data_IF_768547833556
#
_entry.id   IF_768547833556
#
_cell.length_a   1.000
_cell.length_b   1.000
_cell.length_c   1.000
_cell.angle_alpha   90.00
_cell.angle_beta   90.00
_cell.angle_gamma   90.00
#
_symmetry.space_group_name_H-M   'P 1'
#
loop_
_entity.id
_entity.type
_entity.pdbx_description
1 polymer ?
#
# COMPACT_ATOMS: atom_id res chain seq x y z
N UNK A 1 0.68 10.63 -6.18
CA UNK A 1 0.66 8.96 -6.04
C UNK A 1 1.80 8.57 -5.64
N UNK A 2 2.29 7.50 -5.14
CA UNK A 2 3.48 6.60 -4.75
C UNK A 2 3.48 5.84 -6.33
N UNK A 3 4.46 5.73 -7.21
CA UNK A 3 4.36 4.58 -8.13
C UNK A 3 4.32 3.21 -8.15
N UNK A 4 4.57 2.92 -6.50
CA UNK A 4 4.20 0.95 -6.83
C UNK A 4 2.62 0.91 -6.47
N UNK A 5 2.08 0.44 -7.11
CA UNK A 5 0.36 0.11 -7.24
C UNK A 5 0.66 -1.08 -7.27
N UNK A 6 0.42 -1.48 -6.48
CA UNK A 6 0.45 -3.04 -6.13
C UNK A 6 -0.68 -4.25 -5.81
N UNK A 7 -1.89 -2.97 -5.44
CA UNK A 7 -3.10 -3.52 -4.71
C UNK A 7 -3.98 -3.22 -5.75
N UNK A 8 -4.96 -3.80 -5.77
CA UNK A 8 -6.03 -4.46 -6.44
C UNK A 8 -7.08 -2.79 -6.43
N UNK A 9 -7.36 -2.27 -7.68
CA UNK A 9 -8.16 -1.31 -7.71
C UNK A 9 -9.95 -1.22 -7.04
N UNK A 10 -10.67 -0.64 -6.55
CA UNK A 10 -11.74 -1.17 -6.23
C UNK A 10 -12.78 -0.22 -7.04
N UNK A 11 -13.77 -0.63 -7.67
CA UNK A 11 -14.81 0.14 -7.81
C UNK A 11 -15.95 0.07 -7.61
N UNK A 12 -16.21 1.42 -7.30
CA UNK A 12 -17.81 1.50 -6.75
C UNK A 12 -18.38 2.74 -7.92
N UNK A 13 -20.04 2.22 -8.53
CA UNK A 13 -20.51 3.07 -9.28
C UNK A 13 -20.01 3.55 -10.19
N UNK A 14 -19.17 4.63 -10.61
CA UNK A 14 -19.00 5.70 -11.34
C UNK A 14 -16.99 5.85 -10.34
N UNK A 15 -16.91 5.86 -9.79
CA UNK A 15 -15.78 5.65 -9.21
C UNK A 15 -15.05 4.60 -8.74
N UNK A 16 -13.13 4.92 -9.06
CA UNK A 16 -12.27 3.89 -9.16
C UNK A 16 -11.84 4.51 -7.45
N UNK A 17 -10.79 3.39 -6.70
CA UNK A 17 -10.08 3.86 -5.56
C UNK A 17 -8.75 3.27 -6.05
N UNK A 18 -8.03 4.02 -5.52
CA UNK A 18 -6.76 3.19 -6.47
C UNK A 18 -5.63 3.67 -4.63
N UNK A 19 -5.05 2.78 -4.69
CA UNK A 19 -3.90 3.22 -3.33
C UNK A 19 -2.08 2.40 -3.69
N UNK A 20 -1.64 3.39 -3.47
CA UNK A 20 -0.19 3.40 -3.98
C UNK A 20 0.85 3.97 -2.81
N UNK A 21 1.58 3.07 -2.72
CA UNK A 21 2.70 2.62 -1.98
C UNK A 21 3.87 3.05 -2.08
N UNK A 22 4.92 3.37 -1.22
CA UNK A 22 6.31 3.80 -1.49
C UNK A 22 6.71 3.83 -0.19
N UNK A 23 8.08 3.25 -0.43
CA UNK A 23 8.95 3.66 1.05
C UNK A 23 9.49 4.88 1.18
N UNK A 24 9.23 5.94 2.43
CA UNK A 24 9.40 7.06 2.46
C UNK A 24 8.56 8.11 1.82
N UNK A 25 7.44 7.73 0.91
CA UNK A 25 5.98 8.39 0.79
C UNK A 25 5.29 8.85 1.93
N UNK A 26 5.14 8.10 2.71
CA UNK A 26 4.27 9.05 3.99
C UNK A 26 4.58 10.46 4.47
N UNK A 27 3.91 11.40 4.56
CA UNK A 27 3.87 12.85 4.42
C UNK A 27 5.31 13.25 5.08
N UNK A 28 5.17 12.64 6.87
CA UNK A 28 6.76 12.93 7.38
C UNK A 28 8.09 11.93 6.98
N UNK A 29 7.94 11.41 6.24
CA UNK A 29 8.92 10.68 5.85
C UNK A 29 9.62 11.06 4.11
N UNK A 30 8.61 12.29 3.47
CA UNK A 30 9.39 12.91 1.88
C UNK A 30 10.18 13.75 2.19
N UNK A 31 10.85 13.36 1.26
CA UNK A 31 12.51 13.95 1.25
C UNK A 31 12.22 14.86 -0.08
N UNK A 32 12.70 16.29 0.17
CA UNK A 32 12.96 17.20 -1.27
C UNK A 32 14.12 16.70 -1.84
N UNK A 33 14.05 16.47 -2.70
CA UNK A 33 15.28 15.61 -3.58
C UNK A 33 15.73 17.09 -5.19
N UNK A 34 17.22 17.79 -4.85
CA UNK A 34 17.44 18.69 -5.32
C UNK A 34 17.25 18.30 -6.61
N UNK A 35 17.63 19.32 -8.07
CA UNK A 35 17.63 19.04 -8.99
C UNK A 35 18.63 19.11 -9.65
N UNK A 36 18.84 18.09 -10.81
CA UNK A 36 20.23 17.42 -11.33
C UNK A 36 21.53 17.90 -11.61
N UNK A 37 20.73 20.07 -12.11
CA UNK A 37 21.97 20.35 -11.91
C UNK A 37 22.33 21.48 -10.54
N UNK A 38 21.93 21.16 -9.80
CA UNK A 38 22.64 21.28 -8.47
C UNK A 38 22.94 19.86 -8.08
N UNK A 39 22.79 18.65 -8.40
CA UNK A 39 23.45 17.72 -8.03
C UNK A 39 25.01 17.74 -8.41
N UNK A 40 25.14 17.98 -9.66
CA UNK A 40 25.98 18.05 -10.59
C UNK A 40 26.97 19.14 -9.90
N UNK A 41 26.65 20.19 -9.68
CA UNK A 41 27.44 21.81 -9.16
C UNK A 41 28.02 20.79 -7.44
N UNK A 42 27.60 20.22 -7.18
CA UNK A 42 28.25 19.68 -5.83
C UNK A 42 29.00 18.77 -5.72
N UNK A 43 28.49 17.58 -6.40
CA UNK A 43 29.01 15.94 -6.80
C UNK A 43 29.97 15.94 -8.04
N UNK A 44 29.75 16.12 -9.23
CA UNK A 44 30.67 15.64 -10.67
C UNK A 44 32.00 16.93 -10.95
N UNK A 45 32.82 15.82 -9.71
CA UNK A 45 34.24 16.09 -10.21
C UNK A 45 35.05 16.54 -11.35
N UNK A 46 34.46 15.52 -12.21
CA UNK A 46 35.19 15.46 -13.31
C UNK A 46 34.35 16.40 -14.50
N UNK A 47 33.47 16.70 -14.40
CA UNK A 47 32.65 17.58 -15.35
C UNK A 47 31.96 16.64 -16.65
N UNK A 48 31.89 15.66 -16.33
CA UNK A 48 31.53 14.78 -17.49
C UNK A 48 30.09 15.38 -17.24
N UNK A 49 29.47 15.63 -16.69
CA UNK A 49 27.83 16.01 -16.49
C UNK A 49 26.96 14.53 -16.18
N UNK A 50 27.30 13.99 -15.71
CA UNK A 50 27.03 12.54 -15.01
C UNK A 50 27.32 12.17 -13.08
N UNK A 51 26.82 11.40 -12.77
CA UNK A 51 27.61 11.07 -11.38
C UNK A 51 28.24 9.44 -11.33
N UNK A 52 29.45 9.21 -11.36
CA UNK A 52 30.29 7.85 -11.04
C UNK A 52 29.36 7.37 -9.64
N UNK A 53 29.54 6.23 -9.27
CA UNK A 53 29.29 6.17 -7.85
C UNK A 53 30.65 6.54 -6.88
N UNK A 54 31.82 6.96 -7.39
CA UNK A 54 32.65 7.81 -6.71
C UNK A 54 32.17 9.53 -6.36
N UNK A 55 30.96 9.93 -7.16
CA UNK A 55 30.44 11.44 -7.15
C UNK A 55 29.11 10.82 -6.59
N UNK A 56 28.49 10.07 -6.31
CA UNK A 56 27.36 10.00 -6.08
C UNK A 56 27.06 10.51 -4.24
N UNK A 57 26.17 11.25 -4.02
CA UNK A 57 25.47 11.79 -3.05
C UNK A 57 25.90 10.96 -2.04
N UNK A 58 25.84 11.14 -0.56
CA UNK A 58 25.62 10.37 0.41
C UNK A 58 24.38 9.69 0.88
N UNK A 59 23.96 8.39 0.32
CA UNK A 59 23.32 7.99 0.59
C UNK A 59 22.43 6.54 2.03
N UNK A 60 21.26 6.74 2.52
CA UNK A 60 21.39 5.59 3.33
C UNK A 60 21.37 4.11 3.29
N UNK A 61 20.78 4.15 1.81
CA UNK A 61 20.62 2.47 1.43
C UNK A 61 22.14 2.16 0.78
N UNK A 62 22.64 1.12 0.69
CA UNK A 62 23.86 0.94 0.36
C UNK A 62 23.81 0.70 -1.34
N UNK A 63 22.32 0.24 -1.72
CA UNK A 63 22.49 -0.42 -2.94
C UNK A 63 21.43 0.83 -3.98
N UNK A 64 21.40 2.21 -3.46
CA UNK A 64 20.29 3.46 -3.97
C UNK A 64 21.10 3.77 -5.64
N UNK A 65 22.38 3.45 -5.55
CA UNK A 65 22.97 4.21 -6.94
C UNK A 65 22.66 3.08 -7.80
N UNK A 66 22.67 1.62 -7.83
CA UNK A 66 22.13 0.49 -8.33
C UNK A 66 21.06 0.58 -9.52
N UNK A 67 19.92 1.07 -7.97
CA UNK A 67 18.26 1.08 -8.31
C UNK A 67 18.46 2.35 -9.07
N UNK A 68 18.99 3.00 -8.97
CA UNK A 68 18.71 4.88 -9.46
C UNK A 68 19.53 4.83 -11.48
N UNK A 69 20.63 3.92 -11.42
CA UNK A 69 21.33 3.63 -12.60
C UNK A 69 20.38 2.59 -13.60
N UNK A 70 19.44 2.88 -14.47
CA UNK A 70 18.49 1.95 -14.70
C UNK A 70 18.98 0.94 -15.85
N UNK A 71 19.66 1.90 -16.72
CA UNK A 71 20.28 1.28 -17.43
C UNK A 71 21.59 0.65 -17.51
N UNK A 72 22.14 0.39 -16.20
CA UNK A 72 23.27 -0.14 -15.50
C UNK A 72 24.69 -0.15 -16.52
N UNK A 73 24.95 1.55 -17.33
CA UNK A 73 25.83 1.96 -17.66
C UNK A 73 27.32 2.57 -16.37
N UNK A 74 26.79 2.70 -15.45
CA UNK A 74 27.75 2.84 -13.61
C UNK A 74 27.88 4.13 -13.75
N UNK A 75 26.81 4.96 -14.02
CA UNK A 75 26.50 6.18 -14.37
C UNK A 75 25.06 6.56 -13.64
N UNK A 76 24.56 7.69 -13.21
CA UNK A 76 23.26 8.63 -13.14
C UNK A 76 23.56 9.58 -13.91
N UNK A 77 22.63 9.38 -14.71
CA UNK A 77 22.78 10.60 -16.15
C UNK A 77 21.12 11.33 -15.69
N UNK A 78 20.87 12.68 -16.18
CA UNK A 78 20.05 13.66 -15.72
C UNK A 78 18.26 12.55 -15.64
N UNK A 79 18.40 11.70 -16.94
CA UNK A 79 16.91 11.38 -17.05
C UNK A 79 16.50 10.42 -15.78
N UNK A 80 18.03 9.40 -15.27
CA UNK A 80 17.52 8.61 -14.39
C UNK A 80 17.64 9.51 -13.05
N UNK A 81 18.32 10.72 -13.32
CA UNK A 81 18.21 11.59 -11.15
C UNK A 81 16.20 12.00 -11.28
N UNK A 82 15.94 12.68 -12.49
CA UNK A 82 14.87 12.91 -13.04
C UNK A 82 13.50 11.96 -12.15
N UNK A 83 14.10 10.36 -12.65
CA UNK A 83 13.02 9.36 -11.97
C UNK A 83 13.48 9.29 -10.60
N UNK A 84 14.55 9.26 -10.02
CA UNK A 84 14.81 8.85 -8.90
C UNK A 84 14.06 10.30 -7.64
N UNK A 85 13.76 11.59 -8.14
CA UNK A 85 13.38 12.62 -7.81
C UNK A 85 11.52 12.79 -8.05
N UNK A 86 11.20 12.16 -8.88
CA UNK A 86 9.93 11.72 -9.00
C UNK A 86 9.44 10.43 -7.75
N UNK A 87 10.18 9.52 -8.14
CA UNK A 87 10.16 8.73 -7.05
C UNK A 87 10.12 8.86 -5.64
N UNK A 88 10.97 9.17 -5.39
CA UNK A 88 10.97 10.13 -4.19
C UNK A 88 10.09 10.89 -3.17
N UNK A 89 9.83 12.03 -4.43
CA UNK A 89 8.82 12.98 -4.37
C UNK A 89 7.54 12.67 -4.25
N UNK A 90 7.11 10.86 -4.30
CA UNK A 90 5.94 10.29 -4.55
C UNK A 90 5.16 10.44 -3.40
N UNK A 91 4.13 10.68 -2.73
CA UNK A 91 3.18 10.52 -2.06
C UNK A 91 2.35 9.08 -2.19
N UNK A 92 2.36 8.73 -0.70
CA UNK A 92 1.35 7.29 -0.66
C UNK A 92 0.24 8.08 -0.61
N UNK A 93 -1.13 7.68 -1.26
CA UNK A 93 -2.20 7.94 -1.28
C UNK A 93 -3.16 6.49 -1.90
N UNK A 94 -4.45 6.28 -1.06
CA UNK A 94 -5.53 5.98 -1.25
C UNK A 94 -6.30 7.46 -1.95
N UNK A 95 -6.29 7.33 -3.54
CA UNK A 95 -7.43 8.32 -4.25
C UNK A 95 -8.32 8.00 -4.78
N UNK A 96 -9.57 8.11 -4.90
CA UNK A 96 -10.85 8.12 -5.27
C UNK A 96 -10.62 9.12 -6.50
N UNK A 97 -11.45 8.22 -7.67
CA UNK A 97 -11.66 9.14 -9.09
C UNK A 97 -12.76 8.68 -9.75
N UNK A 98 -13.37 9.81 -10.28
CA UNK A 98 -14.77 10.04 -11.25
C UNK A 98 -14.11 8.90 -12.45
N UNK A 99 -14.89 7.71 -12.30
CA UNK A 99 -14.69 7.04 -13.47
C UNK A 99 -15.25 7.50 -15.44
N UNK A 100 -15.02 8.68 -15.08
CA UNK A 100 -15.71 9.23 -16.81
C UNK A 100 -14.60 10.71 -16.89
N UNK A 101 -14.57 10.81 -18.68
CA UNK A 101 -13.23 11.40 -18.58
C UNK A 101 -12.47 11.43 -19.56
N UNK A 102 -11.93 12.53 -20.41
CA UNK A 102 -11.10 11.95 -21.63
C UNK A 102 -9.83 12.77 -21.34
N UNK A 103 -8.29 12.11 -21.62
CA UNK A 103 -7.26 13.00 -21.74
C UNK A 103 -6.74 12.71 -20.31
N UNK A 104 -6.01 14.05 -19.64
CA UNK A 104 -5.48 14.63 -18.02
C UNK A 104 -6.58 14.78 -17.76
N UNK A 105 -7.13 13.59 -16.32
CA UNK A 105 -8.20 13.84 -15.36
C UNK A 105 -8.02 14.67 -14.33
N UNK A 106 -6.55 14.77 -13.79
CA UNK A 106 -5.61 14.74 -12.86
C UNK A 106 -6.44 15.59 -11.57
N UNK A 107 -6.83 17.20 -12.31
CA UNK A 107 -7.42 18.28 -11.87
C UNK A 107 -8.72 18.27 -11.30
N UNK A 108 -9.25 17.17 -12.39
CA UNK A 108 -11.31 17.50 -12.58
C UNK A 108 -11.69 16.49 -12.06
N UNK A 109 -11.11 15.14 -11.84
CA UNK A 109 -12.17 13.76 -11.69
C UNK A 109 -11.30 13.15 -9.66
N UNK A 110 -10.26 13.54 -9.20
CA UNK A 110 -9.95 13.00 -8.27
C UNK A 110 -10.81 14.01 -7.08
N UNK A 111 -11.57 13.09 -6.71
CA UNK A 111 -12.60 13.60 -5.51
C UNK A 111 -12.14 13.72 -4.53
N UNK A 112 -11.38 12.65 -3.37
CA UNK A 112 -10.27 12.88 -2.29
C UNK A 112 -9.07 12.19 -2.70
N UNK A 113 -8.53 12.42 -1.45
CA UNK A 113 -6.85 11.58 -1.22
C UNK A 113 -6.69 11.49 0.57
N UNK A 114 -6.60 9.88 1.14
CA UNK A 114 -6.43 9.62 1.73
C UNK A 114 -4.71 9.01 2.03
N UNK A 115 -4.15 9.98 3.38
CA UNK A 115 -2.28 9.48 3.16
C UNK A 115 -2.65 9.12 4.65
N UNK A 116 -3.20 8.12 5.37
CA UNK A 116 -2.88 8.10 6.73
C UNK A 116 -2.50 6.35 7.02
N UNK A 117 -1.52 5.42 7.45
CA UNK A 117 -1.56 4.36 7.76
C UNK A 117 -1.84 3.21 6.02
N UNK A 118 -1.78 3.46 4.96
CA UNK A 118 -1.89 2.55 3.88
C UNK A 118 -1.46 1.82 3.61
N UNK A 119 -1.53 0.20 3.18
CA UNK A 119 -1.50 -0.42 3.39
C UNK A 119 0.17 -0.61 2.30
N UNK A 120 1.04 -1.06 2.06
CA UNK A 120 2.19 -1.32 1.35
C UNK A 120 1.39 -2.53 0.11
N UNK A 121 1.17 -3.73 0.62
CA UNK A 121 0.92 -4.55 -0.05
C UNK A 121 -1.13 -5.20 0.21
N UNK A 122 -1.49 -5.47 0.73
CA UNK A 122 -2.83 -5.37 1.12
C UNK A 122 -3.95 -4.42 -0.01
N UNK A 123 -4.45 -5.32 -0.58
CA UNK A 123 -5.34 -4.46 -1.47
C UNK A 123 -6.64 -3.78 -0.53
N UNK A 124 -7.39 -2.70 -0.85
CA UNK A 124 -8.12 -2.16 0.55
C UNK A 124 -9.27 -3.07 0.05
N UNK A 125 -10.27 -2.94 1.19
CA UNK A 125 -11.35 -4.03 1.07
C UNK A 125 -12.68 -3.31 0.82
N UNK A 126 -13.57 -2.91 -0.64
CA UNK A 126 -14.83 -2.19 -0.45
C UNK A 126 -15.75 -3.53 -0.03
N UNK A 127 -16.88 -3.10 0.84
CA UNK A 127 -17.84 -4.22 1.59
C UNK A 127 -18.87 -3.05 2.26
N UNK A 128 -20.51 -3.39 1.92
CA UNK A 128 -21.33 -2.75 2.67
C UNK A 128 -21.28 -0.83 2.92
N UNK A 129 -20.80 -0.35 1.38
CA UNK A 129 -20.84 0.95 1.46
C UNK A 129 -19.10 1.63 2.67
N UNK A 130 -18.42 0.76 2.95
CA UNK A 130 -17.42 0.88 3.76
C UNK A 130 -15.95 0.70 2.89
N UNK A 131 -14.81 1.40 3.04
CA UNK A 131 -13.42 0.94 2.61
C UNK A 131 -12.66 0.75 4.22
N UNK A 132 -12.12 -0.53 3.88
CA UNK A 132 -11.15 -0.71 4.68
C UNK A 132 -10.05 -1.39 4.35
N UNK A 133 -8.72 -0.69 5.25
CA UNK A 133 -7.56 -0.88 5.46
C UNK A 133 -7.30 -1.29 6.30
N UNK A 134 -5.86 -2.28 5.60
CA UNK A 134 -4.87 -2.72 6.88
C UNK A 134 -3.55 -2.56 6.95
N UNK A 135 -2.69 -1.90 7.79
CA UNK A 135 -1.39 -1.89 8.01
C UNK A 135 -0.60 -1.75 9.24
N UNK A 136 0.29 -3.31 9.05
CA UNK A 136 1.10 -3.00 10.17
C UNK A 136 0.15 -3.23 11.64
N UNK A 137 -1.00 -4.24 11.14
CA UNK A 137 -2.01 -4.25 12.91
C UNK A 137 -2.90 -3.04 12.78
N UNK A 138 -2.81 -1.85 12.31
CA UNK A 138 -3.48 -0.52 12.01
C UNK A 138 -4.64 -0.88 11.30
N UNK A 139 -6.03 -1.44 11.46
CA UNK A 139 -7.24 -1.29 10.46
C UNK A 139 -8.15 0.19 10.70
N UNK A 140 -8.48 0.04 9.55
CA UNK A 140 -9.07 1.67 9.54
C UNK A 140 -10.45 1.58 8.28
N UNK A 141 -11.45 2.08 8.70
CA UNK A 141 -12.37 2.12 8.30
C UNK A 141 -12.82 3.95 7.89
N UNK A 142 -13.11 3.75 6.23
CA UNK A 142 -13.47 5.31 5.64
C UNK A 142 -14.56 5.11 4.88
N UNK A 143 -15.25 6.29 5.11
CA UNK A 143 -16.43 6.92 3.86
C UNK A 143 -16.04 6.93 2.43
N UNK A 144 -16.48 5.99 2.01
CA UNK A 144 -16.07 6.30 0.41
C UNK A 144 -16.64 7.38 -0.52
N UNK A 145 -17.46 8.19 -0.18
CA UNK A 145 -17.82 9.39 -0.41
C UNK A 145 -16.68 10.44 -0.58
N UNK A 146 -16.32 10.28 0.70
CA UNK A 146 -15.08 11.86 0.80
C UNK A 146 -14.09 11.69 1.58
N UNK A 147 -13.47 9.93 2.05
CA UNK A 147 -12.50 9.53 2.23
C UNK A 147 -12.04 9.68 3.84
N UNK A 148 -13.34 10.36 4.74
CA UNK A 148 -13.27 10.33 6.10
C UNK A 148 -13.00 9.41 6.72
N UNK A 149 -12.19 8.99 7.71
CA UNK A 149 -12.00 8.41 8.94
C UNK A 149 -12.97 7.68 9.62
N UNK A 150 -13.93 6.78 9.44
CA UNK A 150 -14.95 6.61 10.66
C UNK A 150 -14.21 5.91 11.83
N UNK A 151 -13.52 5.17 11.59
CA UNK A 151 -12.39 4.36 12.95
C UNK A 151 -11.24 4.01 11.96
N UNK A 152 -10.41 4.37 13.32
CA UNK A 152 -8.43 4.12 13.09
C UNK A 152 -8.41 3.40 14.16
N UNK A 153 -7.71 2.22 14.42
CA UNK A 153 -7.54 1.41 15.93
C UNK A 153 -6.40 0.50 15.05
N UNK A 154 -5.30 0.21 16.41
CA UNK A 154 -4.60 -1.19 16.29
C UNK A 154 -5.41 -2.10 16.90
N UNK A 155 -5.43 -3.28 15.66
CA UNK A 155 -6.14 -5.04 16.07
C UNK A 155 -5.18 -5.43 17.38
N UNK A 156 -5.77 -5.08 18.49
CA UNK A 156 -5.04 -5.56 20.34
C UNK A 156 -5.18 -6.98 20.02
N UNK A 157 -4.15 -7.57 20.84
CA UNK A 157 -3.93 -9.25 19.93
C UNK A 157 -3.11 -9.77 18.94
N UNK A 158 -3.45 -8.64 17.89
CA UNK A 158 -3.03 -9.14 16.43
C UNK A 158 -2.02 -8.02 15.77
N UNK A 159 -1.42 -7.93 16.58
CA UNK A 159 -0.17 -6.90 16.13
C UNK A 159 0.66 -7.41 15.00
N UNK A 160 1.33 -6.16 14.21
CA UNK A 160 2.47 -7.09 13.41
C UNK A 160 2.41 -7.02 11.93
N UNK A 161 2.86 -7.70 10.85
CA UNK A 161 2.98 -7.27 9.55
C UNK A 161 1.68 -8.00 8.75
N UNK A 162 1.30 -7.58 8.05
CA UNK A 162 -0.24 -7.96 7.10
C UNK A 162 0.13 -8.01 5.49
N UNK A 163 0.14 -9.57 5.11
CA UNK A 163 0.60 -8.96 3.27
C UNK A 163 -0.70 -9.51 2.77
N UNK A 164 -1.53 -10.27 3.11
CA UNK A 164 -3.04 -10.41 3.18
C UNK A 164 -3.74 -9.78 2.67
N UNK A 165 -4.69 -9.33 1.74
CA UNK A 165 -5.71 -9.05 1.76
C UNK A 165 -6.53 -9.12 2.60
N UNK A 166 -7.91 -7.96 2.89
CA UNK A 166 -8.55 -8.69 3.91
C UNK A 166 -10.29 -8.94 2.56
N UNK A 167 -10.87 -9.88 3.45
CA UNK A 167 -11.87 -10.60 2.65
C UNK A 167 -13.52 -10.07 3.45
N UNK A 168 -14.45 -10.53 3.09
CA UNK A 168 -15.56 -10.39 3.62
C UNK A 168 -16.99 -10.75 3.19
N UNK A 169 -17.28 -11.48 4.21
CA UNK A 169 -18.65 -12.80 4.05
C UNK A 169 -19.70 -12.22 5.15
N UNK A 170 -20.95 -12.44 5.04
CA UNK A 170 -22.12 -12.48 6.31
C UNK A 170 -21.83 -11.57 7.14
N UNK A 171 -21.58 -10.15 6.72
CA UNK A 171 -21.23 -8.82 7.88
C UNK A 171 -19.57 -9.32 8.71
N UNK A 172 -19.02 -10.01 8.12
CA UNK A 172 -17.55 -10.10 8.92
C UNK A 172 -16.80 -9.90 7.71
N UNK A 173 -15.61 -9.27 8.18
CA UNK A 173 -14.01 -9.52 7.38
C UNK A 173 -13.29 -10.05 8.03
N UNK A 174 -12.61 -10.51 7.55
CA UNK A 174 -11.20 -11.62 8.11
C UNK A 174 -9.96 -10.80 7.26
N UNK A 175 -8.97 -10.91 8.16
CA UNK A 175 -7.59 -10.08 7.73
C UNK A 175 -6.65 -11.31 8.85
N UNK A 176 -5.48 -11.81 7.60
CA UNK A 176 -4.82 -12.97 8.40
C UNK A 176 -3.40 -12.04 8.14
N UNK A 177 -2.73 -11.87 9.87
CA UNK A 177 -1.73 -11.67 9.81
C UNK A 177 -0.30 -12.71 9.33
N UNK A 178 0.83 -12.00 8.82
CA UNK A 178 1.88 -12.72 8.80
C UNK A 178 2.22 -13.83 9.75
N UNK A 179 1.90 -13.51 10.78
CA UNK A 179 1.93 -14.61 12.11
C UNK A 179 1.26 -15.66 12.31
N UNK A 180 0.31 -16.06 11.44
CA UNK A 180 -0.65 -16.65 11.08
C UNK A 180 -2.46 -16.25 12.14
N UNK A 181 -2.34 -15.13 12.34
CA UNK A 181 -3.62 -15.08 13.56
C UNK A 181 -4.71 -14.49 12.07
N UNK A 182 -5.76 -15.07 12.36
CA UNK A 182 -6.91 -14.82 11.53
C UNK A 182 -8.13 -13.87 12.85
N UNK A 183 -8.05 -13.10 11.96
CA UNK A 183 -8.80 -11.43 12.68
C UNK A 183 -10.32 -11.76 12.00
N UNK A 184 -11.45 -11.97 12.33
CA UNK A 184 -12.51 -11.48 12.34
C UNK A 184 -12.97 -10.14 12.86
N UNK A 185 -13.86 -9.73 11.94
CA UNK A 185 -13.86 -8.44 12.73
C UNK A 185 -15.34 -7.74 11.98
N UNK A 186 -16.57 -7.55 12.64
CA UNK A 186 -17.76 -7.24 12.34
C UNK A 186 -17.29 -5.95 11.22
N UNK A 187 -18.00 -5.93 9.96
CA UNK A 187 -18.13 -5.07 9.03
C UNK A 187 -19.19 -4.19 9.31
N UNK A 188 -18.57 -3.00 9.97
CA UNK A 188 -19.43 -2.01 10.46
C UNK A 188 -18.34 -0.36 10.20
N UNK A 189 -18.92 0.63 10.20
CA UNK A 189 -18.08 2.06 9.86
C UNK A 189 -17.25 2.18 11.20
N UNK A 190 -17.76 1.46 12.47
CA UNK A 190 -17.28 1.54 13.69
C UNK A 190 -16.84 0.36 14.09
N UNK A 191 -16.21 -0.46 13.21
CA UNK A 191 -16.00 -2.08 13.23
C UNK A 191 -15.52 -2.71 14.57
N UNK A 192 -15.78 -4.04 14.96
CA UNK A 192 -15.22 -4.89 16.00
C UNK A 192 -14.20 -5.88 15.91
N UNK A 193 -13.67 -6.45 17.01
CA UNK A 193 -12.85 -7.48 16.70
C UNK A 193 -13.75 -8.63 17.52
N UNK A 194 -14.17 -9.41 16.64
CA UNK A 194 -15.10 -10.57 16.99
C UNK A 194 -14.15 -11.86 17.84
N UNK A 195 -13.54 -12.35 17.26
CA UNK A 195 -12.52 -13.42 17.20
C UNK A 195 -11.30 -13.23 16.86
N UNK A 196 -10.07 -13.52 17.54
CA UNK A 196 -8.31 -13.80 17.03
C UNK A 196 -8.51 -15.04 17.21
N UNK A 197 -8.20 -15.91 15.99
CA UNK A 197 -7.88 -17.43 16.04
C UNK A 197 -6.07 -17.50 15.48
N UNK A 198 -5.45 -18.52 15.92
CA UNK A 198 -3.95 -18.34 15.66
C UNK A 198 -4.05 -19.90 15.34
N UNK A 199 -2.90 -19.97 14.32
CA UNK A 199 -2.79 -20.84 13.17
C UNK A 199 -1.61 -21.24 13.45
N UNK A 200 -0.99 -20.66 14.39
CA UNK A 200 0.66 -20.91 14.78
C UNK A 200 1.86 -21.08 13.69
N UNK A 201 1.18 -20.81 12.38
CA UNK A 201 2.01 -20.73 11.17
C UNK A 201 2.55 -19.42 10.43
N UNK A 202 3.37 -19.18 9.51
CA UNK A 202 3.28 -18.09 8.94
C UNK A 202 2.34 -17.93 7.52
N UNK A 203 1.25 -16.86 7.13
CA UNK A 203 0.67 -16.74 6.46
C UNK A 203 0.77 -15.57 5.88
N UNK A 204 0.96 -15.49 4.30
CA UNK A 204 0.99 -14.55 3.64
C UNK A 204 0.00 -14.39 2.54
N UNK A 205 -0.93 -14.86 2.11
CA UNK A 205 -1.74 -15.56 1.23
C UNK A 205 -3.32 -14.76 1.66
N UNK A 206 -3.77 -14.00 0.74
CA UNK A 206 -5.10 -13.38 0.74
C UNK A 206 -5.96 -14.75 1.22
N UNK A 207 -7.00 -14.76 2.29
CA UNK A 207 -8.06 -15.91 2.12
C UNK A 207 -8.80 -15.86 0.91
N UNK A 208 -9.40 -17.27 0.40
CA UNK A 208 -11.02 -17.12 -0.06
C UNK A 208 -11.71 -17.32 0.62
N UNK A 209 -12.91 -16.85 0.19
CA UNK A 209 -14.56 -17.24 0.98
C UNK A 209 -15.59 -17.75 -0.68
N UNK A 210 -15.74 -19.26 -0.16
CA UNK A 210 -16.43 -19.63 -1.62
C UNK A 210 -17.17 -20.97 -0.63
N UNK A 211 -19.21 -20.65 -1.22
CA UNK A 211 -19.79 -21.77 -0.56
C UNK A 211 -19.79 -21.82 1.06
N UNK A 212 -19.83 -20.32 1.61
CA UNK A 212 -20.13 -20.29 2.92
C UNK A 212 -18.91 -21.07 3.86
N UNK A 213 -17.47 -21.52 2.91
CA UNK A 213 -16.30 -21.37 3.74
C UNK A 213 -14.99 -20.69 3.37
N UNK A 214 -14.41 -20.74 4.46
CA UNK A 214 -13.40 -19.82 4.75
C UNK A 214 -12.10 -20.95 4.21
N UNK A 215 -10.89 -20.05 3.10
CA UNK A 215 -9.93 -20.94 2.64
C UNK A 215 -8.70 -19.93 3.31
N UNK A 216 -7.70 -20.48 4.45
CA UNK A 216 -6.82 -19.94 4.51
C UNK A 216 -5.40 -20.69 4.36
N UNK A 217 -4.70 -20.23 3.77
CA UNK A 217 -3.11 -21.14 3.14
C UNK A 217 -2.06 -19.98 4.14
N UNK A 218 -1.89 -21.03 5.05
CA UNK A 218 -0.30 -20.93 5.52
C UNK A 218 1.09 -21.46 4.70
N UNK A 219 2.34 -21.48 5.16
CA UNK A 219 3.06 -21.59 4.38
C UNK A 219 3.57 -23.01 4.46
N UNK A 220 2.47 -24.63 5.76
CA UNK A 220 2.68 -25.42 5.32
C UNK A 220 1.46 -26.37 5.10
N UNK A 221 -0.10 -25.68 5.28
CA UNK A 221 -1.28 -26.30 5.00
C UNK A 221 -2.04 -25.04 4.72
N UNK A 222 -2.84 -26.16 3.95
CA UNK A 222 -4.65 -25.16 3.41
C UNK A 222 -5.33 -25.22 4.55
N UNK A 223 -6.33 -24.64 4.85
CA UNK A 223 -7.15 -24.67 6.02
C UNK A 223 -8.94 -24.33 5.82
N UNK A 224 -9.42 -25.50 5.62
CA UNK A 224 -11.19 -24.84 5.86
C UNK A 224 -12.01 -25.10 6.56
N UNK A 225 -12.55 -23.71 7.19
CA UNK A 225 -13.15 -23.52 7.86
C UNK A 225 -14.61 -23.15 7.37
N UNK A 226 -15.86 -24.11 8.39
CA UNK A 226 -17.23 -24.36 7.58
C UNK A 226 -18.12 -23.88 9.13
N UNK A 227 -19.10 -23.88 8.75
CA UNK A 227 -20.54 -23.85 9.79
C UNK A 227 -20.65 -25.81 10.00
N UNK A 228 -20.60 -25.94 10.83
CA UNK A 228 -21.31 -27.59 11.15
C UNK A 228 -22.41 -27.67 10.48
N UNK A 229 -22.46 -28.54 9.70
CA UNK A 229 -23.43 -28.96 8.45
C UNK A 229 -23.90 -28.21 7.35
N UNK A 230 -22.62 -27.90 6.99
CA UNK A 230 -22.46 -27.75 5.30
C UNK A 230 -21.41 -27.98 4.82
#
# INVERSE_FOLDING_TARGET
>A
MAWQLKSVPLIDRDRIFVNGWEVGGDPEQRRKVPDFARILADYDKDHDGKLSPGEAPPHKASDWFTETDLNHDGYIDEREWQFYQVRSSAENCLVAIRACGRGDITNSHVLWRYRKALPNTPSPLLYQGVIYLIRDGIFTSLNPENGEVHKQARLTGALGRYWSSPVAADGKIFVVGEDGKVVVLRAAPDWEILAINNLDEDAFATPAILDGRLYVRTRAALYCFAKPGH
#
